data_IF_504688856236
#
_entry.id   IF_504688856236
#
_cell.length_a   1.000
_cell.length_b   1.000
_cell.length_c   1.000
_cell.angle_alpha   90.00
_cell.angle_beta   90.00
_cell.angle_gamma   90.00
#
_symmetry.space_group_name_H-M   'P 1'
#
loop_
_entity.id
_entity.type
_entity.pdbx_description
1 polymer ?
#
# COMPACT_ATOMS: atom_id res chain seq x y z
N UNK A 1 26.06 -13.76 -1.76
CA UNK A 1 24.13 -14.08 -1.59
C UNK A 1 24.14 -15.00 -0.47
N UNK A 2 23.25 -14.65 0.30
CA UNK A 2 22.94 -15.44 1.83
C UNK A 2 22.04 -16.68 1.16
N UNK A 3 22.74 -18.13 1.59
CA UNK A 3 21.66 -19.36 1.37
C UNK A 3 20.55 -19.44 1.44
N UNK A 4 19.05 -19.29 0.84
CA UNK A 4 18.17 -19.30 1.44
C UNK A 4 17.84 -20.78 2.74
N UNK A 5 17.01 -20.50 3.81
CA UNK A 5 16.66 -21.85 4.75
C UNK A 5 15.27 -22.06 3.64
N UNK A 6 15.20 -23.25 3.62
CA UNK A 6 13.84 -24.12 2.80
C UNK A 6 12.85 -24.56 3.92
N UNK A 7 11.98 -24.29 3.75
CA UNK A 7 10.55 -24.53 4.70
C UNK A 7 9.11 -25.42 4.03
N UNK A 8 8.69 -26.31 4.36
CA UNK A 8 7.69 -26.37 4.27
C UNK A 8 6.24 -25.78 4.83
N UNK A 9 5.03 -25.20 4.51
CA UNK A 9 4.41 -24.54 4.55
C UNK A 9 3.05 -25.80 5.31
N UNK A 10 2.21 -26.34 6.33
CA UNK A 10 1.68 -26.77 7.30
C UNK A 10 0.15 -26.29 7.79
N UNK A 11 -0.77 -25.78 7.23
CA UNK A 11 -2.25 -25.46 7.99
C UNK A 11 -2.75 -26.18 8.36
N UNK A 12 -3.76 -25.37 9.62
CA UNK A 12 -4.71 -26.36 10.07
C UNK A 12 -5.62 -26.56 9.65
N UNK A 13 -6.44 -27.58 9.75
CA UNK A 13 -7.36 -28.25 9.15
C UNK A 13 -8.95 -27.18 8.93
N UNK A 14 -8.85 -26.27 10.05
CA UNK A 14 -10.37 -25.28 9.92
C UNK A 14 -9.63 -23.89 9.10
N UNK A 15 -8.84 -23.50 8.67
CA UNK A 15 -8.26 -22.80 8.32
C UNK A 15 -7.83 -22.75 6.60
N UNK A 16 -7.94 -24.31 5.89
CA UNK A 16 -8.10 -24.87 4.65
C UNK A 16 -8.29 -23.96 3.67
N UNK A 17 -9.28 -23.41 4.13
CA UNK A 17 -10.32 -22.14 3.19
C UNK A 17 -9.26 -20.91 3.05
N UNK A 18 -8.83 -20.44 3.74
CA UNK A 18 -7.99 -19.40 3.62
C UNK A 18 -6.86 -19.73 2.87
N UNK A 19 -6.36 -20.96 2.04
CA UNK A 19 -4.96 -21.34 2.02
C UNK A 19 -4.33 -20.22 0.63
N UNK A 20 -5.38 -19.97 0.13
CA UNK A 20 -4.45 -18.87 -0.94
C UNK A 20 -4.18 -17.25 -0.24
N UNK A 21 -4.89 -16.53 0.34
CA UNK A 21 -4.70 -15.81 1.49
C UNK A 21 -3.10 -15.59 2.30
N UNK A 22 -2.81 -17.49 3.16
CA UNK A 22 -2.02 -17.28 3.84
C UNK A 22 -1.03 -17.90 2.89
N UNK A 23 -0.81 -18.27 1.56
CA UNK A 23 -0.11 -18.35 0.75
C UNK A 23 0.35 -16.68 0.24
N UNK A 24 -0.11 -16.10 -0.49
CA UNK A 24 0.12 -14.88 0.12
C UNK A 24 1.15 -13.94 0.51
N UNK A 25 0.87 -14.29 1.75
CA UNK A 25 1.31 -13.77 3.45
C UNK A 25 2.99 -14.58 3.02
N UNK A 26 3.18 -15.95 2.46
CA UNK A 26 4.25 -16.52 2.50
C UNK A 26 5.06 -16.07 1.36
N UNK A 27 4.07 -15.82 0.32
CA UNK A 27 5.05 -15.08 -0.98
C UNK A 27 6.38 -13.58 -0.48
N UNK A 28 5.08 -12.71 0.37
CA UNK A 28 5.88 -11.84 0.69
C UNK A 28 7.12 -12.11 1.67
N UNK A 29 7.06 -13.08 2.92
CA UNK A 29 8.11 -13.43 3.51
C UNK A 29 9.19 -14.13 2.51
N UNK A 30 9.29 -14.66 1.53
CA UNK A 30 10.31 -15.21 0.73
C UNK A 30 10.60 -14.49 0.01
N UNK A 31 9.84 -13.24 -0.58
CA UNK A 31 10.54 -12.06 -1.16
C UNK A 31 11.07 -11.09 -0.11
N UNK A 32 10.92 -10.77 1.01
CA UNK A 32 11.52 -10.10 1.96
C UNK A 32 12.77 -10.69 2.29
N UNK A 33 12.73 -12.08 2.97
CA UNK A 33 14.02 -12.53 3.50
C UNK A 33 14.75 -13.68 2.84
N UNK A 34 15.88 -13.93 3.22
CA UNK A 34 16.33 -15.39 2.73
C UNK A 34 15.65 -16.74 3.00
N UNK A 35 14.69 -16.69 3.03
CA UNK A 35 13.90 -18.22 3.13
C UNK A 35 12.63 -18.38 1.63
N UNK A 36 12.86 -19.51 1.64
CA UNK A 36 12.10 -19.99 0.71
C UNK A 36 10.69 -21.44 1.19
N UNK A 37 9.92 -21.04 0.67
CA UNK A 37 8.58 -21.91 0.62
C UNK A 37 9.08 -23.35 -0.51
N UNK A 38 9.14 -24.87 0.33
CA UNK A 38 8.98 -25.76 -0.44
C UNK A 38 8.71 -26.97 -0.24
N UNK A 39 7.59 -27.53 -0.95
CA UNK A 39 6.63 -29.07 -0.40
C UNK A 39 7.52 -29.73 0.43
N UNK A 40 8.77 -30.38 -0.09
CA UNK A 40 9.15 -31.63 0.81
C UNK A 40 10.68 -30.71 2.24
N UNK A 41 10.39 -29.80 2.28
CA UNK A 41 11.20 -29.46 3.12
C UNK A 41 11.39 -29.96 4.20
N UNK A 42 12.31 -30.38 5.04
CA UNK A 42 12.43 -31.19 6.71
C UNK A 42 11.93 -29.73 7.71
N UNK A 43 11.67 -28.50 7.19
CA UNK A 43 11.38 -27.43 8.39
C UNK A 43 9.82 -27.40 8.32
N UNK A 44 9.39 -27.40 9.15
CA UNK A 44 7.48 -26.83 8.84
C UNK A 44 7.59 -25.98 9.70
N UNK A 45 6.49 -25.17 8.98
CA UNK A 45 5.99 -23.97 9.35
C UNK A 45 4.15 -24.15 9.80
N UNK A 46 3.82 -24.30 10.79
CA UNK A 46 2.52 -24.90 10.95
C UNK A 46 1.81 -23.67 11.01
N UNK A 47 0.35 -22.90 10.79
CA UNK A 47 -0.34 -21.97 10.98
C UNK A 47 -1.74 -22.54 11.45
N UNK A 48 -2.17 -22.63 12.82
CA UNK A 48 -2.83 -22.53 13.09
C UNK A 48 -2.79 -23.36 14.85
N UNK A 49 -3.67 -23.86 15.68
CA UNK A 49 -4.12 -24.55 16.50
C UNK A 49 -3.07 -26.54 16.08
N UNK A 50 -2.79 -26.79 17.07
CA UNK A 50 -2.06 -28.25 17.20
C UNK A 50 -0.84 -28.16 16.26
N UNK A 51 0.00 -27.60 16.43
CA UNK A 51 1.42 -28.08 15.30
C UNK A 51 1.55 -29.70 15.59
N UNK A 52 1.96 -29.94 14.37
CA UNK A 52 2.65 -31.14 14.37
C UNK A 52 4.21 -31.48 15.42
N UNK A 53 4.66 -32.63 15.94
CA UNK A 53 5.92 -32.14 16.27
C UNK A 53 6.99 -31.73 15.46
N UNK A 54 7.93 -31.00 16.18
CA UNK A 54 9.11 -30.17 15.67
C UNK A 54 8.70 -29.48 14.50
N UNK A 55 7.31 -28.99 14.56
CA UNK A 55 6.89 -27.63 13.50
C UNK A 55 7.50 -26.60 14.59
N UNK A 56 7.52 -25.25 13.65
CA UNK A 56 7.59 -24.30 13.84
C UNK A 56 6.21 -23.95 13.73
N UNK A 57 6.19 -22.89 15.33
CA UNK A 57 4.29 -22.97 15.31
C UNK A 57 3.75 -21.55 15.07
N UNK A 58 3.26 -21.24 14.50
CA UNK A 58 2.50 -19.67 14.54
C UNK A 58 1.06 -19.97 14.65
N UNK A 59 0.31 -19.43 15.61
CA UNK A 59 -0.66 -19.00 16.07
C UNK A 59 -1.74 -17.99 14.64
N UNK A 60 -2.67 -18.70 14.67
CA UNK A 60 -3.69 -17.99 13.64
C UNK A 60 -5.08 -17.46 14.96
N UNK A 61 -4.62 -15.51 14.62
CA UNK A 61 -5.71 -15.06 15.66
C UNK A 61 -6.95 -14.63 14.52
N UNK A 62 -5.90 -14.19 13.18
CA UNK A 62 -6.81 -13.65 11.89
C UNK A 62 -8.08 -14.74 11.46
N UNK A 63 -7.25 -15.92 11.14
CA UNK A 63 -7.99 -16.40 10.33
C UNK A 63 -8.56 -17.74 11.35
N UNK A 64 -9.69 -18.38 11.57
CA UNK A 64 -11.09 -17.81 10.34
C UNK A 64 -11.92 -16.58 11.35
N UNK A 65 -11.45 -16.02 12.91
CA UNK A 65 -12.38 -15.17 13.31
C UNK A 65 -12.59 -14.12 13.05
N UNK A 66 -11.70 -13.60 12.21
CA UNK A 66 -11.66 -12.01 11.63
C UNK A 66 -11.42 -12.12 10.39
N UNK A 67 -11.56 -12.84 9.63
CA UNK A 67 -12.28 -12.68 8.14
C UNK A 67 -13.45 -14.08 7.43
N UNK A 68 -14.00 -13.75 6.86
CA UNK A 68 -15.13 -14.58 6.20
C UNK A 68 -15.32 -14.98 4.96
N UNK A 69 -15.35 -15.85 3.63
CA UNK A 69 -15.48 -16.06 2.78
C UNK A 69 -16.57 -16.40 1.96
N UNK A 70 -17.00 -15.87 0.95
CA UNK A 70 -17.91 -16.03 0.29
C UNK A 70 -18.09 -15.82 -1.29
N UNK A 71 -18.92 -15.53 -2.39
CA UNK A 71 -18.88 -16.05 -3.87
C UNK A 71 -17.89 -14.38 -4.66
N UNK A 72 -18.01 -13.43 -3.37
CA UNK A 72 -17.26 -12.51 -3.98
C UNK A 72 -16.13 -11.75 -3.03
N UNK A 73 -15.42 -12.89 -2.68
CA UNK A 73 -14.15 -13.62 -1.75
C UNK A 73 -14.39 -13.01 -0.27
N UNK A 74 -13.06 -12.45 -0.15
CA UNK A 74 -12.27 -12.49 1.08
C UNK A 74 -13.07 -11.08 2.04
N UNK A 75 -13.80 -10.99 3.23
CA UNK A 75 -14.79 -10.48 3.70
C UNK A 75 -13.99 -10.19 5.33
N UNK A 76 -13.24 -8.59 5.78
CA UNK A 76 -13.11 -8.69 7.41
C UNK A 76 -14.55 -8.88 8.25
N UNK A 77 -14.20 -9.43 9.23
CA UNK A 77 -15.37 -9.45 10.15
C UNK A 77 -15.14 -8.66 11.41
N UNK A 78 -14.99 -7.09 11.02
CA UNK A 78 -14.88 -5.79 11.72
C UNK A 78 -15.18 -6.16 13.76
N UNK A 79 -15.88 -6.45 13.67
CA UNK A 79 -16.48 -6.80 15.26
C UNK A 79 -15.27 -7.87 16.13
N UNK A 80 -14.85 -8.67 15.41
CA UNK A 80 -14.11 -9.96 15.85
C UNK A 80 -12.62 -9.52 15.58
N UNK A 81 -12.10 -8.43 14.08
CA UNK A 81 -11.05 -8.01 14.57
C UNK A 81 -10.69 -6.63 15.00
N UNK A 82 -11.99 -6.10 15.57
CA UNK A 82 -11.85 -5.27 16.98
C UNK A 82 -10.81 -5.52 17.99
N UNK A 83 -12.05 -6.68 18.08
CA UNK A 83 -12.10 -7.62 19.38
C UNK A 83 -10.21 -8.04 19.23
N UNK A 84 -9.72 -8.51 18.23
CA UNK A 84 -8.60 -9.51 17.90
C UNK A 84 -7.45 -8.28 18.46
N UNK A 85 -7.38 -6.88 18.06
CA UNK A 85 -6.91 -6.00 17.62
C UNK A 85 -6.99 -5.12 19.45
N UNK A 86 -7.65 -5.39 20.17
CA UNK A 86 -7.75 -5.12 21.28
C UNK A 86 -7.44 -6.35 22.51
N UNK A 87 -7.01 -7.24 22.01
CA UNK A 87 -6.25 -8.45 22.17
C UNK A 87 -7.38 -9.45 23.36
N UNK A 88 -8.21 -9.00 22.68
CA UNK A 88 -9.64 -9.91 23.20
C UNK A 88 -9.33 -11.17 22.58
N UNK A 89 -8.77 -12.28 22.91
CA UNK A 89 -8.78 -13.79 22.27
C UNK A 89 -8.16 -14.35 23.10
N UNK A 90 -7.76 -15.25 22.17
CA UNK A 90 -6.77 -16.47 22.74
C UNK A 90 -5.49 -16.31 22.11
N UNK A 91 -5.48 -15.80 20.90
CA UNK A 91 -4.07 -15.72 20.09
C UNK A 91 -4.13 -13.91 19.73
N UNK A 92 -2.48 -13.75 20.08
CA UNK A 92 -2.78 -12.11 19.70
C UNK A 92 -2.38 -12.00 18.04
N UNK A 93 -2.80 -10.41 16.94
CA UNK A 93 -2.26 -10.40 15.57
C UNK A 93 -1.44 -9.90 16.03
N UNK A 94 -1.18 -8.62 16.52
CA UNK A 94 0.02 -7.70 17.12
C UNK A 94 1.23 -8.55 17.68
N UNK A 95 2.34 -8.13 17.30
CA UNK A 95 3.85 -8.56 18.53
C UNK A 95 3.82 -8.13 19.34
N UNK A 96 4.41 -8.83 20.65
CA UNK A 96 4.39 -8.63 21.85
C UNK A 96 5.44 -7.65 21.43
N UNK A 97 5.71 -6.53 23.25
CA UNK A 97 6.79 -5.62 23.78
C UNK A 97 8.01 -6.66 23.41
N UNK A 98 7.88 -7.93 23.85
CA UNK A 98 9.19 -8.79 24.46
C UNK A 98 9.71 -9.56 23.13
N UNK A 99 10.05 -10.67 23.25
CA UNK A 99 10.44 -11.63 22.40
C UNK A 99 9.17 -12.46 21.91
N UNK A 100 8.64 -11.68 20.62
CA UNK A 100 8.45 -12.53 19.64
C UNK A 100 8.51 -14.04 19.54
N UNK A 101 9.60 -14.52 19.35
CA UNK A 101 10.03 -16.35 19.04
C UNK A 101 10.78 -16.59 20.20
N UNK A 102 10.37 -18.13 20.86
CA UNK A 102 10.30 -19.12 21.50
C UNK A 102 10.33 -19.84 21.63
N UNK A 103 10.88 -20.66 22.10
CA UNK A 103 10.93 -22.48 21.89
C UNK A 103 10.22 -22.97 20.25
N UNK A 104 11.00 -22.31 19.43
CA UNK A 104 10.27 -23.05 18.13
C UNK A 104 8.79 -22.12 17.71
N UNK A 105 8.45 -21.42 18.56
CA UNK A 105 7.05 -20.80 18.17
C UNK A 105 7.11 -19.63 18.24
N UNK A 106 6.18 -18.28 17.39
CA UNK A 106 6.22 -17.53 17.11
C UNK A 106 4.78 -17.00 18.27
N UNK A 107 4.85 -15.65 19.06
CA UNK A 107 3.99 -15.70 20.27
C UNK A 107 2.47 -14.69 19.76
N UNK A 108 2.49 -14.45 18.37
CA UNK A 108 1.54 -13.85 17.65
C UNK A 108 1.16 -14.02 16.44
N UNK A 109 -0.14 -13.83 15.62
CA UNK A 109 -0.45 -14.53 14.32
C UNK A 109 0.56 -13.33 13.26
N UNK A 110 1.42 -13.58 13.21
CA UNK A 110 2.44 -13.16 12.32
C UNK A 110 2.36 -13.77 10.83
N UNK A 111 1.58 -14.18 10.66
CA UNK A 111 0.92 -14.99 8.93
C UNK A 111 -0.36 -13.68 8.83
N UNK A 112 -1.21 -13.70 9.83
CA UNK A 112 -2.29 -13.05 9.58
C UNK A 112 -1.84 -11.68 9.71
N UNK A 113 -1.65 -11.02 10.35
CA UNK A 113 -0.59 -9.55 10.28
C UNK A 113 0.38 -9.53 9.29
N UNK A 114 0.70 -9.91 8.35
CA UNK A 114 1.20 -9.68 7.01
C UNK A 114 0.22 -9.84 6.18
N UNK A 115 -0.51 -10.61 6.00
CA UNK A 115 -2.05 -10.74 5.07
C UNK A 115 -2.65 -9.35 5.86
N UNK A 116 -3.00 -8.81 6.76
CA UNK A 116 -4.05 -7.60 7.23
C UNK A 116 -3.40 -5.98 7.15
N UNK A 117 -2.10 -6.65 6.64
CA UNK A 117 -1.32 -5.20 6.34
C UNK A 117 -1.08 -5.21 5.06
N UNK A 118 -1.01 -6.06 4.24
CA UNK A 118 -0.14 -6.18 2.41
C UNK A 118 -1.89 -6.01 1.75
N UNK A 119 -2.47 -6.75 2.12
CA UNK A 119 -3.98 -7.08 1.47
C UNK A 119 -4.75 -5.46 1.94
N UNK A 120 -4.75 -4.80 2.86
CA UNK A 120 -5.56 -3.83 3.45
C UNK A 120 -6.80 -4.50 3.29
N UNK A 121 -7.03 -5.42 4.33
CA UNK A 121 -8.42 -6.12 4.22
C UNK A 121 -9.57 -5.42 5.54
N UNK A 122 -8.94 -4.43 6.39
CA UNK A 122 -9.67 -3.59 7.27
C UNK A 122 -10.45 -2.16 6.32
N UNK A 123 -10.11 -2.19 4.83
CA UNK A 123 -10.50 -1.16 4.31
C UNK A 123 -11.54 -1.55 3.61
N UNK A 124 -11.93 -2.96 3.22
CA UNK A 124 -13.20 -3.79 2.23
C UNK A 124 -14.20 -3.43 3.63
N UNK A 125 -15.33 -3.08 3.09
CA UNK A 125 -16.78 -3.43 3.82
C UNK A 125 -16.46 -2.14 5.65
N UNK A 126 -15.70 -1.22 5.18
CA UNK A 126 -15.53 -0.67 6.64
C UNK A 126 -16.22 0.29 7.01
N UNK A 127 -16.93 -0.02 7.97
CA UNK A 127 -18.11 1.27 8.93
C UNK A 127 -17.35 2.77 9.17
N UNK A 128 -15.79 3.15 8.98
CA UNK A 128 -14.37 4.03 9.29
C UNK A 128 -14.55 4.75 7.94
N UNK A 129 -15.49 5.25 7.09
CA UNK A 129 -15.43 6.06 6.68
C UNK A 129 -15.71 7.70 6.68
N UNK A 130 -14.82 8.24 5.63
CA UNK A 130 -14.82 10.23 5.83
C UNK A 130 -15.95 10.66 4.98
N UNK A 131 -16.00 11.66 4.92
CA UNK A 131 -16.91 12.24 4.56
C UNK A 131 -17.61 11.96 3.16
N UNK A 132 -16.23 11.43 2.52
CA UNK A 132 -17.03 10.91 0.35
C UNK A 132 -16.93 9.01 0.60
N UNK A 133 -17.24 8.05 1.86
CA UNK A 133 -17.00 6.86 1.73
C UNK A 133 -16.28 6.53 1.86
N UNK A 134 -15.09 6.96 1.75
CA UNK A 134 -13.67 6.37 2.02
C UNK A 134 -12.76 5.76 3.03
N UNK A 135 -12.33 4.74 3.09
CA UNK A 135 -11.94 4.50 4.28
C UNK A 135 -10.93 5.51 5.36
N UNK A 136 -11.33 5.83 6.27
CA UNK A 136 -10.49 6.99 7.14
C UNK A 136 -9.55 6.40 8.39
N UNK A 137 -8.39 6.89 7.71
CA UNK A 137 -7.11 6.47 8.34
C UNK A 137 -7.38 6.46 10.26
N UNK A 138 -8.48 6.91 10.94
CA UNK A 138 -8.73 6.93 12.22
C UNK A 138 -9.10 5.37 12.14
N UNK A 139 -9.61 4.44 11.40
CA UNK A 139 -9.60 3.17 11.62
C UNK A 139 -8.77 2.24 11.45
N UNK A 140 -7.71 2.28 11.12
CA UNK A 140 -6.60 1.41 10.51
C UNK A 140 -5.82 1.11 12.00
N UNK A 141 -5.68 -0.38 12.11
CA UNK A 141 -4.78 -1.23 13.11
C UNK A 141 -3.76 -0.02 13.66
N UNK A 142 -3.04 -0.03 12.85
CA UNK A 142 -1.33 0.78 12.92
C UNK A 142 -2.14 2.55 13.69
N UNK A 143 -3.05 3.09 13.26
CA UNK A 143 -3.28 4.14 13.95
C UNK A 143 -4.06 3.89 14.93
N UNK A 144 -4.66 3.03 15.40
CA UNK A 144 -5.56 3.05 17.01
C UNK A 144 -4.34 2.56 18.01
N UNK A 145 -3.42 2.10 17.16
CA UNK A 145 -2.28 1.60 18.84
C UNK A 145 -1.13 2.35 18.93
N UNK A 146 -1.27 4.01 18.58
CA UNK A 146 -0.24 4.58 18.23
C UNK A 146 1.01 3.89 17.57
N UNK A 147 0.94 3.45 16.75
CA UNK A 147 2.30 2.41 15.97
C UNK A 147 1.80 2.68 14.52
N UNK A 148 1.33 3.74 13.60
CA UNK A 148 1.06 4.36 12.61
C UNK A 148 2.59 4.13 12.18
N UNK A 149 3.51 4.52 12.61
CA UNK A 149 4.70 4.56 12.05
C UNK A 149 5.91 3.42 11.88
N UNK A 150 5.79 2.19 12.75
CA UNK A 150 5.94 0.67 12.67
C UNK A 150 5.75 0.11 11.21
N UNK A 151 6.84 -0.61 10.73
CA UNK A 151 6.46 -1.61 9.47
C UNK A 151 6.04 -2.94 10.18
N UNK A 152 4.68 -2.90 10.58
CA UNK A 152 4.46 -3.75 11.37
C UNK A 152 4.75 -5.31 10.35
N UNK A 153 4.32 -5.26 8.97
CA UNK A 153 4.58 -6.01 8.04
C UNK A 153 5.81 -6.76 8.37
N UNK A 154 7.17 -6.23 7.84
CA UNK A 154 8.25 -6.14 8.12
C UNK A 154 9.02 -7.12 9.15
N UNK A 155 8.09 -6.45 10.06
CA UNK A 155 8.46 -6.90 11.70
C UNK A 155 7.77 -8.03 11.37
N UNK A 156 6.56 -8.67 11.14
CA UNK A 156 6.38 -10.14 11.24
C UNK A 156 7.00 -11.19 10.68
N UNK A 157 7.43 -10.56 9.06
CA UNK A 157 8.07 -10.88 7.82
C UNK A 157 10.19 -11.49 8.69
N UNK A 158 10.26 -10.59 9.68
CA UNK A 158 11.72 -10.47 10.17
C UNK A 158 11.77 -11.67 10.96
N UNK A 159 10.19 -11.60 11.70
CA UNK A 159 10.27 -13.08 13.10
C UNK A 159 10.02 -14.06 12.70
N UNK A 160 9.11 -14.40 11.53
CA UNK A 160 8.96 -15.85 10.67
C UNK A 160 10.23 -15.86 10.01
N UNK A 161 11.50 -15.34 9.65
CA UNK A 161 12.34 -15.29 9.04
C UNK A 161 13.53 -15.76 10.44
N UNK A 162 13.56 -15.08 11.08
CA UNK A 162 14.22 -15.35 12.24
C UNK A 162 13.84 -17.08 12.77
N UNK A 163 12.63 -17.19 12.90
CA UNK A 163 11.96 -18.68 13.53
C UNK A 163 12.12 -19.64 12.65
N UNK A 164 12.24 -19.24 10.84
CA UNK A 164 12.65 -20.34 10.31
C UNK A 164 14.10 -20.63 9.99
N UNK A 165 15.13 -19.25 9.95
CA UNK A 165 16.81 -19.34 10.28
C UNK A 165 17.02 -19.82 11.50
N UNK A 166 15.91 -19.71 12.33
CA UNK A 166 17.16 -20.18 13.67
C UNK A 166 17.95 -18.53 14.02
N UNK A 167 18.05 -17.41 13.71
CA UNK A 167 18.83 -16.87 13.75
C UNK A 167 18.33 -15.57 13.62
N UNK A 168 18.61 -14.37 15.08
CA UNK A 168 17.82 -13.36 15.79
C UNK A 168 17.98 -12.39 15.24
N UNK A 169 18.39 -12.18 13.91
CA UNK A 169 18.68 -10.86 12.47
C UNK A 169 18.90 -11.87 11.85
N UNK A 170 17.86 -12.32 10.84
CA UNK A 170 17.75 -12.67 9.47
C UNK A 170 18.12 -11.84 8.20
N UNK A 171 18.96 -11.50 7.57
CA UNK A 171 19.57 -10.25 6.46
C UNK A 171 18.16 -10.20 5.86
N UNK A 172 17.92 -9.12 5.21
CA UNK A 172 16.68 -8.52 4.52
C UNK A 172 16.99 -8.55 2.92
N UNK A 173 15.79 -9.22 2.09
CA UNK A 173 16.79 -9.07 0.59
C UNK A 173 16.05 -7.85 0.34
N UNK A 174 15.09 -6.99 0.68
CA UNK A 174 14.99 -6.11 0.37
C UNK A 174 15.40 -4.43 0.85
N UNK A 175 15.77 -4.32 0.11
CA UNK A 175 16.27 -2.40 0.14
C UNK A 175 15.40 -1.47 -0.11
N UNK A 176 16.04 -0.93 1.00
CA UNK A 176 15.46 0.59 1.25
C UNK A 176 15.55 1.45 -0.52
N UNK A 177 14.47 1.89 -1.04
CA UNK A 177 14.45 2.47 -2.44
C UNK A 177 13.40 3.69 -1.43
N UNK A 178 13.51 5.12 -2.73
CA UNK A 178 12.51 5.94 -2.39
C UNK A 178 12.09 6.09 -4.37
N UNK A 179 10.66 6.00 -3.95
CA UNK A 179 9.84 5.72 -5.75
C UNK A 179 9.54 7.16 -5.68
N UNK A 180 9.82 7.98 -6.43
CA UNK A 180 8.94 9.17 -6.86
C UNK A 180 7.77 9.03 -7.90
N UNK A 181 6.52 8.81 -7.70
CA UNK A 181 5.28 8.81 -8.19
C UNK A 181 4.81 9.85 -8.05
N UNK A 182 3.78 10.23 -9.44
CA UNK A 182 2.90 11.53 -9.44
C UNK A 182 1.91 10.96 -10.26
N UNK A 183 0.55 11.37 -9.59
CA UNK A 183 -0.24 11.29 -10.37
C UNK A 183 -0.76 12.29 -10.81
N UNK A 184 -1.15 12.20 -12.56
CA UNK A 184 -1.39 13.53 -13.48
C UNK A 184 -2.98 13.24 -13.64
N UNK A 185 -3.59 13.94 -12.89
CA UNK A 185 -4.67 14.16 -12.74
C UNK A 185 -5.16 15.28 -13.78
N UNK A 186 -4.50 16.08 -14.19
CA UNK A 186 -4.65 17.65 -15.23
C UNK A 186 -3.31 17.31 -15.83
N UNK A 187 -3.50 17.65 -16.69
CA UNK A 187 -2.11 18.50 -17.73
C UNK A 187 -2.33 20.13 -18.06
N UNK A 188 -3.40 20.33 -17.05
CA UNK A 188 -3.04 22.47 -17.25
C UNK A 188 -3.99 22.31 -15.98
N UNK A 189 -3.92 23.43 -15.48
CA UNK A 189 -3.78 24.52 -13.94
C UNK A 189 -5.53 24.18 -13.77
N UNK A 190 -6.38 24.54 -15.16
CA UNK A 190 -7.47 24.57 -15.36
C UNK A 190 -7.88 23.24 -16.75
N UNK A 191 -9.01 22.93 -16.16
CA UNK A 191 -9.53 22.02 -17.23
C UNK A 191 -10.33 22.92 -18.95
N UNK A 192 -10.82 23.59 -18.26
CA UNK A 192 -11.37 24.15 -19.15
C UNK A 192 -10.59 26.31 -19.64
N UNK A 193 -10.17 26.57 -21.00
CA UNK A 193 -9.66 27.55 -21.37
C UNK A 193 -10.25 29.33 -20.41
N UNK A 194 -12.16 28.78 -20.05
CA UNK A 194 -12.45 29.96 -19.40
C UNK A 194 -12.32 30.19 -17.77
N UNK A 195 -11.90 29.38 -17.16
CA UNK A 195 -12.12 29.03 -15.71
C UNK A 195 -11.20 30.03 -15.27
N UNK A 196 -9.66 30.06 -15.73
CA UNK A 196 -9.00 31.38 -14.72
C UNK A 196 -9.46 32.79 -15.24
N UNK A 197 -10.67 32.83 -16.16
CA UNK A 197 -11.46 34.22 -16.12
C UNK A 197 -12.85 34.08 -15.54
N UNK A 198 -13.37 33.08 -14.78
CA UNK A 198 -14.59 32.99 -14.62
C UNK A 198 -13.91 33.35 -13.08
N UNK A 199 -12.52 32.71 -12.13
CA UNK A 199 -12.35 32.89 -11.13
C UNK A 199 -11.76 34.31 -11.62
N UNK A 200 -10.78 34.80 -11.23
CA UNK A 200 -10.49 35.91 -11.78
C UNK A 200 -11.87 37.10 -11.61
N UNK A 201 -13.06 36.72 -12.52
CA UNK A 201 -14.16 37.65 -12.21
C UNK A 201 -14.63 37.44 -10.41
N UNK A 202 -14.27 36.38 -9.66
CA UNK A 202 -15.53 35.92 -8.94
C UNK A 202 -14.30 36.55 -7.84
N UNK A 203 -13.07 36.64 -7.99
CA UNK A 203 -12.00 36.97 -7.23
C UNK A 203 -12.49 38.87 -6.82
N UNK A 204 -12.53 39.47 -7.80
CA UNK A 204 -12.62 40.78 -8.45
C UNK A 204 -14.02 41.01 -7.94
N UNK A 205 -15.20 40.76 -8.09
CA UNK A 205 -16.51 41.37 -7.73
C UNK A 205 -16.78 40.71 -6.34
N UNK A 206 -16.68 39.51 -5.97
CA UNK A 206 -17.03 39.25 -5.01
C UNK A 206 -16.38 38.76 -3.28
N UNK A 207 -14.92 38.73 -4.48
CA UNK A 207 -13.50 38.93 -3.42
C UNK A 207 -13.14 40.31 -2.56
N UNK A 208 -13.15 41.24 -3.51
CA UNK A 208 -12.63 42.73 -4.07
C UNK A 208 -11.55 42.33 -3.92
N UNK A 209 -10.59 41.35 -4.30
CA UNK A 209 -9.07 41.09 -4.65
C UNK A 209 -8.45 41.19 -5.71
N UNK A 210 -8.35 42.39 -6.27
CA UNK A 210 -8.12 42.72 -7.94
C UNK A 210 -6.69 42.03 -8.15
N UNK A 211 -5.90 41.59 -6.86
CA UNK A 211 -4.30 41.44 -6.98
C UNK A 211 -4.36 39.61 -7.24
N UNK A 212 -5.69 38.89 -6.72
CA UNK A 212 -5.80 37.27 -6.24
C UNK A 212 -6.10 37.21 -7.90
N UNK A 213 -7.33 37.97 -8.14
CA UNK A 213 -7.66 38.24 -10.01
C UNK A 213 -6.42 38.63 -10.97
N UNK A 214 -5.93 39.36 -10.74
CA UNK A 214 -4.36 39.55 -11.71
C UNK A 214 -3.62 38.67 -12.05
N UNK A 215 -3.18 37.77 -10.58
CA UNK A 215 -1.99 36.85 -10.44
C UNK A 215 -3.00 35.16 -11.12
N UNK A 216 -4.23 35.01 -10.80
CA UNK A 216 -4.96 33.92 -11.67
C UNK A 216 -4.97 33.93 -13.08
N UNK A 217 -5.13 35.22 -14.12
CA UNK A 217 -5.05 35.34 -15.05
C UNK A 217 -3.44 35.07 -15.70
N UNK A 218 -2.25 35.57 -14.47
CA UNK A 218 -1.11 35.71 -15.16
C UNK A 218 -1.03 34.17 -14.90
N UNK A 219 -1.30 33.69 -14.03
CA UNK A 219 -1.24 31.72 -13.49
C UNK A 219 -1.91 31.14 -14.54
N UNK A 220 -3.03 31.50 -15.02
CA UNK A 220 -3.68 30.30 -16.29
C UNK A 220 -3.69 30.75 -17.46
N UNK A 221 -3.29 32.05 -18.09
CA UNK A 221 -2.83 32.18 -19.14
C UNK A 221 -1.69 32.48 -19.85
N UNK A 222 -0.71 33.30 -19.06
CA UNK A 222 0.67 33.51 -19.14
C UNK A 222 1.65 32.99 -18.84
N UNK A 223 1.08 32.37 -17.61
CA UNK A 223 2.48 30.84 -16.63
C UNK A 223 2.57 29.88 -18.03
N UNK A 224 4.19 29.65 -17.91
CA UNK A 224 4.19 27.95 -18.56
C UNK A 224 3.87 26.93 -17.66
N UNK A 225 2.65 27.38 -17.17
CA UNK A 225 2.33 26.05 -16.56
C UNK A 225 1.19 25.25 -17.41
N UNK A 226 0.81 23.70 -17.85
CA UNK A 226 1.47 22.42 -16.99
C UNK A 226 3.60 22.83 -16.85
N UNK A 227 3.61 22.83 -18.31
CA UNK A 227 5.44 22.99 -18.35
C UNK A 227 6.03 23.16 -17.27
N UNK A 228 5.83 24.31 -16.52
CA UNK A 228 6.80 24.48 -15.31
C UNK A 228 6.79 23.79 -14.28
N UNK A 229 5.69 23.40 -13.95
CA UNK A 229 5.52 21.93 -13.12
C UNK A 229 6.44 20.49 -13.17
N UNK A 230 6.01 20.25 -14.44
CA UNK A 230 6.50 19.09 -14.87
C UNK A 230 8.23 19.06 -15.31
N UNK A 231 8.67 20.24 -15.44
CA UNK A 231 10.01 20.33 -15.50
C UNK A 231 10.47 20.46 -14.15
N UNK A 232 10.17 21.93 -13.42
CA UNK A 232 10.57 21.87 -12.27
C UNK A 232 10.65 20.47 -11.16
N UNK A 233 9.45 19.31 -11.39
CA UNK A 233 9.83 18.27 -10.87
C UNK A 233 10.42 17.52 -10.88
N UNK A 234 10.81 17.03 -12.35
CA UNK A 234 12.00 16.33 -12.99
C UNK A 234 13.03 16.89 -13.34
N UNK A 235 13.28 18.15 -13.11
CA UNK A 235 14.54 18.75 -12.69
C UNK A 235 15.28 18.66 -11.11
N UNK A 236 13.84 18.66 -10.66
CA UNK A 236 14.12 18.10 -9.07
C UNK A 236 14.84 16.90 -9.20
N UNK A 237 14.47 15.80 -9.32
CA UNK A 237 14.23 14.26 -9.68
C UNK A 237 16.17 13.98 -10.29
N UNK A 238 16.13 14.84 -11.21
CA UNK A 238 17.35 14.61 -12.08
C UNK A 238 18.73 15.19 -10.97
N UNK A 239 18.07 16.52 -10.35
CA UNK A 239 19.40 17.06 -9.50
C UNK A 239 19.82 16.16 -7.85
N UNK A 240 19.02 15.26 -7.87
CA UNK A 240 18.85 13.91 -6.66
C UNK A 240 19.20 13.08 -7.32
N UNK A 241 19.35 12.45 -8.97
CA UNK A 241 19.51 11.33 -9.10
C UNK A 241 18.69 10.48 -9.00
N UNK A 242 17.46 10.57 -8.88
CA UNK A 242 16.27 10.03 -8.78
C UNK A 242 15.16 9.85 -10.08
N UNK A 243 14.90 8.80 -10.64
CA UNK A 243 13.82 8.40 -11.29
C UNK A 243 12.48 8.90 -10.84
N UNK A 244 11.76 9.80 -11.22
CA UNK A 244 10.48 9.76 -11.22
C UNK A 244 9.48 8.89 -12.33
N UNK A 245 8.81 8.65 -11.97
CA UNK A 245 7.15 7.91 -12.51
C UNK A 245 5.97 9.11 -12.72
N UNK A 246 5.76 8.99 -13.91
CA UNK A 246 4.42 9.77 -13.98
C UNK A 246 3.29 9.02 -14.67
N UNK A 247 2.08 8.91 -13.79
CA UNK A 247 1.31 7.78 -14.09
C UNK A 247 -0.46 8.91 -14.77
N UNK A 248 -0.52 8.94 -16.02
CA UNK A 248 -1.80 9.67 -16.62
C UNK A 248 -2.80 8.49 -17.05
N UNK A 249 -3.65 9.12 -16.70
CA UNK A 249 -5.22 8.66 -16.45
C UNK A 249 -5.50 8.10 -18.26
N UNK A 250 -6.63 7.24 -18.11
CA UNK A 250 -7.00 6.72 -19.25
C UNK A 250 -7.83 7.51 -20.00
N UNK A 251 -8.62 7.21 -21.67
CA UNK A 251 -9.42 7.69 -22.17
C UNK A 251 -10.71 7.79 -20.98
N UNK A 252 -11.34 8.89 -20.32
CA UNK A 252 -12.83 9.16 -19.40
C UNK A 252 -13.81 10.35 -19.77
N UNK A 253 -14.68 9.49 -19.75
CA UNK A 253 -15.65 10.83 -19.32
C UNK A 253 -16.71 10.92 -18.60
N UNK A 254 -16.02 10.43 -17.18
CA UNK A 254 -16.49 10.19 -15.99
C UNK A 254 -16.30 12.04 -15.89
N UNK A 255 -17.60 12.66 -14.86
CA UNK A 255 -17.53 14.17 -14.67
C UNK A 255 -16.59 14.05 -13.39
N UNK A 256 -15.75 13.66 -12.52
CA UNK A 256 -14.75 13.06 -11.92
C UNK A 256 -13.36 13.43 -12.14
N UNK A 257 -13.74 12.65 -12.92
CA UNK A 257 -11.78 12.73 -14.11
C UNK A 257 -11.71 14.18 -15.01
N UNK A 258 -10.36 14.00 -15.30
CA UNK A 258 -9.95 14.60 -17.03
C UNK A 258 -9.94 14.04 -17.71
N UNK A 259 -10.93 14.55 -18.62
CA UNK A 259 -11.12 14.11 -19.91
C UNK A 259 -9.88 14.76 -21.02
N UNK A 260 -8.63 14.78 -20.55
CA UNK A 260 -7.68 15.61 -21.13
C UNK A 260 -7.15 14.29 -22.47
N UNK A 261 -7.48 12.84 -22.56
CA UNK A 261 -7.10 11.70 -23.42
C UNK A 261 -7.52 12.45 -24.77
N UNK A 262 -8.94 13.44 -24.59
CA UNK A 262 -9.79 13.35 -25.52
C UNK A 262 -9.43 14.69 -25.77
N UNK A 263 -9.16 15.52 -25.56
CA UNK A 263 -9.54 16.69 -25.40
C UNK A 263 -8.31 17.95 -25.86
N UNK A 264 -7.11 16.90 -24.94
CA UNK A 264 -5.63 17.45 -25.22
C UNK A 264 -4.56 16.37 -25.64
N UNK A 265 -5.05 15.67 -26.63
CA UNK A 265 -4.18 14.42 -27.30
C UNK A 265 -2.77 15.07 -27.18
N UNK A 266 -2.95 16.59 -28.22
CA UNK A 266 -1.67 16.60 -28.56
C UNK A 266 -0.46 16.83 -27.07
N UNK A 267 -0.56 17.96 -26.16
CA UNK A 267 -0.18 18.27 -24.77
C UNK A 267 0.08 17.01 -24.50
N UNK A 268 -0.68 16.19 -24.22
CA UNK A 268 -0.10 14.71 -23.45
C UNK A 268 0.73 13.87 -24.15
N UNK A 269 0.84 14.00 -25.76
CA UNK A 269 2.10 13.10 -26.33
C UNK A 269 3.30 13.98 -25.88
N UNK A 270 3.56 15.33 -26.19
CA UNK A 270 4.34 15.66 -25.59
C UNK A 270 5.13 16.14 -24.19
N UNK A 271 3.97 15.95 -23.11
CA UNK A 271 4.47 15.60 -22.00
C UNK A 271 5.13 13.91 -21.91
N UNK A 272 4.08 13.20 -22.59
CA UNK A 272 4.89 11.68 -22.34
C UNK A 272 6.08 11.34 -23.14
N UNK A 273 6.51 12.18 -24.12
CA UNK A 273 7.68 12.13 -24.74
C UNK A 273 8.94 12.94 -24.25
N UNK A 274 8.41 14.12 -23.24
CA UNK A 274 9.53 14.71 -22.53
C UNK A 274 9.85 14.08 -21.40
N UNK A 275 8.97 13.25 -20.73
CA UNK A 275 9.28 12.63 -19.37
C UNK A 275 9.86 11.01 -19.67
N UNK A 276 9.69 10.65 -21.09
CA UNK A 276 10.66 9.57 -21.92
C UNK A 276 11.50 10.32 -22.19
N UNK A 277 12.43 11.15 -22.73
CA UNK A 277 13.20 11.44 -23.32
C UNK A 277 14.23 12.05 -21.85
N UNK A 278 13.73 12.19 -21.17
CA UNK A 278 14.49 12.83 -19.89
C UNK A 278 15.05 11.80 -19.01
N UNK A 279 14.37 10.41 -19.42
CA UNK A 279 15.19 9.29 -18.82
C UNK A 279 14.21 8.76 -17.27
N UNK A 280 12.77 9.90 -17.21
CA UNK A 280 12.05 9.31 -16.73
C UNK A 280 10.75 8.04 -16.78
N UNK A 281 9.88 7.37 -15.99
CA UNK A 281 9.08 6.62 -16.23
C UNK A 281 7.50 7.28 -17.11
N UNK A 282 6.81 6.42 -17.69
CA UNK A 282 5.59 7.15 -18.04
C UNK A 282 4.37 5.83 -17.49
N UNK A 283 3.78 5.85 -16.77
CA UNK A 283 2.80 4.54 -16.04
C UNK A 283 1.01 4.95 -16.65
N UNK A 284 0.48 4.40 -16.11
CA UNK A 284 -0.88 4.62 -16.62
C UNK A 284 -1.67 4.58 -14.95
N UNK A 285 -2.34 5.74 -14.91
CA UNK A 285 -3.04 6.22 -13.96
C UNK A 285 -4.65 5.37 -13.88
N UNK A 286 -5.27 4.30 -14.04
CA UNK A 286 -6.50 3.63 -14.01
C UNK A 286 -7.35 4.34 -12.78
N UNK A 287 -8.02 5.74 -13.57
CA UNK A 287 -9.32 6.26 -13.21
C UNK A 287 -9.98 5.67 -12.49
#
# INVERSE_FOLDING_TARGET
MTVPAFYRLSIAPDLRQFEPEIAYACEFLDRAHAVQRVERADRVLHYGDRPPPGALAVPAALFPAGASLDEDGIHPVHDALSGIEAGQGRNRLLPPPGAAVAGGAIAYDALGLIFHQISRIEERDSVYTDRYGRFSIGGALATRQDSHLAPLADRAARDLAALIRGEKRPANRTQYCVLLTHDVDRLRGYHRPHLPLRYAAGDLVRRRDPQAAWKRIVVGYLSRLPWSSFNEIMDLSEHYGQQSRFYFMGPTWLSNDSPYVHTMPRLLRRLGDAVRHRGHIVGFHPG
#
